data_IF_078669874995
#
_entry.id   IF_078669874995
#
_cell.length_a   1.000
_cell.length_b   1.000
_cell.length_c   1.000
_cell.angle_alpha   90.00
_cell.angle_beta   90.00
_cell.angle_gamma   90.00
#
_symmetry.space_group_name_H-M   'P 1'
#
loop_
_entity.id
_entity.type
_entity.pdbx_description
1 polymer ?
#
# COMPACT_ATOMS: atom_id res chain seq x y z
N UNK A 1 14.07 4.63 10.17
CA UNK A 1 13.53 4.44 11.56
C UNK A 1 12.76 3.55 11.80
N UNK A 2 12.86 2.17 12.20
CA UNK A 2 12.53 0.64 11.96
C UNK A 2 11.28 0.65 13.15
N UNK A 3 10.07 0.83 12.68
CA UNK A 3 8.96 1.60 13.37
C UNK A 3 9.02 -0.28 14.16
N UNK A 4 9.17 -0.48 15.52
CA UNK A 4 8.61 -1.66 16.13
C UNK A 4 7.27 -1.54 16.41
N UNK A 5 6.51 -2.15 15.21
CA UNK A 5 5.11 -3.14 15.08
C UNK A 5 5.28 -3.51 16.29
N UNK A 6 4.07 -3.48 17.18
CA UNK A 6 3.93 -3.66 18.66
C UNK A 6 3.92 -5.72 18.78
N UNK A 7 3.88 -6.09 19.64
CA UNK A 7 3.98 -7.36 19.53
C UNK A 7 1.96 -8.09 19.24
N UNK A 8 0.99 -7.00 20.06
CA UNK A 8 -0.02 -7.28 19.22
C UNK A 8 -0.50 -7.22 17.87
N UNK A 9 0.55 -6.21 17.59
CA UNK A 9 0.07 -5.76 15.78
C UNK A 9 0.85 -7.09 14.80
N UNK A 10 2.05 -7.55 15.45
CA UNK A 10 2.58 -8.71 14.95
C UNK A 10 1.52 -9.95 15.10
N UNK A 11 1.31 -10.32 16.45
CA UNK A 11 0.39 -11.31 16.01
C UNK A 11 -1.13 -11.51 15.85
N UNK A 12 -1.82 -10.57 15.01
CA UNK A 12 -3.02 -9.93 14.59
C UNK A 12 -2.22 -10.24 12.85
N UNK A 13 -1.33 -9.44 12.96
CA UNK A 13 -0.57 -9.86 11.20
C UNK A 13 -0.27 -11.50 11.11
N UNK A 14 0.42 -12.56 11.72
CA UNK A 14 0.77 -13.80 11.95
C UNK A 14 -0.90 -14.36 12.32
N UNK A 15 -2.01 -13.50 12.48
CA UNK A 15 -2.96 -14.22 12.40
C UNK A 15 -3.42 -14.19 11.19
N UNK A 16 -3.61 -13.02 10.31
CA UNK A 16 -3.79 -12.96 8.96
C UNK A 16 -3.34 -13.38 7.85
N UNK A 17 -1.67 -14.22 8.39
CA UNK A 17 -1.10 -14.85 6.94
C UNK A 17 -1.34 -16.10 7.52
N UNK A 18 -2.25 -16.63 8.14
CA UNK A 18 -2.72 -17.90 8.63
C UNK A 18 -3.47 -18.18 7.68
N UNK A 19 -4.57 -17.16 7.72
CA UNK A 19 -5.65 -17.43 7.24
C UNK A 19 -5.77 -17.52 5.62
N UNK A 20 -4.76 -16.82 5.18
CA UNK A 20 -4.53 -16.06 3.76
C UNK A 20 -3.63 -17.84 3.02
N UNK A 21 -3.44 -18.45 3.96
CA UNK A 21 -2.47 -19.78 3.38
C UNK A 21 -3.40 -21.04 2.20
N UNK A 22 -4.06 -20.65 1.78
CA UNK A 22 -4.71 -21.18 0.14
C UNK A 22 -4.07 -20.25 -0.76
N UNK A 23 -3.83 -18.80 -0.53
CA UNK A 23 -3.00 -17.86 -1.70
C UNK A 23 -1.93 -17.84 -1.32
N UNK A 24 -1.22 -18.51 -0.61
CA UNK A 24 0.80 -18.28 0.01
C UNK A 24 1.59 -18.39 -1.39
N UNK A 25 1.21 -19.32 -2.10
CA UNK A 25 1.62 -19.78 -3.35
C UNK A 25 1.87 -18.54 -4.10
N UNK A 26 0.70 -17.86 -4.66
CA UNK A 26 0.10 -16.93 -5.25
C UNK A 26 0.97 -15.30 -4.90
N UNK A 27 1.03 -15.19 -3.71
CA UNK A 27 1.52 -14.19 -2.39
C UNK A 27 3.32 -14.23 -2.67
N UNK A 28 3.96 -15.51 -3.24
CA UNK A 28 4.89 -15.94 -3.18
C UNK A 28 5.35 -15.51 -4.43
N UNK A 29 4.77 -15.59 -5.11
CA UNK A 29 5.42 -15.87 -6.37
C UNK A 29 5.28 -14.24 -7.52
N UNK A 30 4.24 -13.67 -7.34
CA UNK A 30 3.65 -12.41 -7.33
C UNK A 30 4.27 -11.03 -7.25
N UNK A 31 4.97 -9.70 -7.30
CA UNK A 31 4.77 -8.54 -6.51
C UNK A 31 3.28 -8.13 -6.30
N UNK A 32 2.88 -7.75 -5.28
CA UNK A 32 1.54 -7.11 -4.93
C UNK A 32 1.15 -5.17 -5.71
N UNK A 33 0.00 -5.17 -5.89
CA UNK A 33 -0.15 -3.67 -6.31
C UNK A 33 -0.97 -3.12 -4.99
N UNK A 34 -0.62 -2.23 -4.22
CA UNK A 34 -0.92 -1.53 -3.05
C UNK A 34 -1.55 -0.54 -3.42
N UNK A 35 -3.25 -0.19 -3.31
CA UNK A 35 -3.82 0.89 -3.74
C UNK A 35 -3.81 1.63 -2.12
N UNK A 36 -3.18 2.67 -2.27
CA UNK A 36 -3.07 3.24 -1.45
C UNK A 36 -3.87 4.69 -1.40
N UNK A 37 -4.64 5.34 -0.43
CA UNK A 37 -5.65 6.67 -0.61
C UNK A 37 -5.13 7.35 0.97
N UNK A 38 -3.72 7.33 1.36
CA UNK A 38 -3.50 8.00 2.62
C UNK A 38 -4.68 7.66 4.22
N UNK A 39 -5.66 6.62 3.98
CA UNK A 39 -6.25 6.47 4.91
C UNK A 39 -5.91 5.43 5.86
N UNK A 40 -6.42 4.94 7.04
CA UNK A 40 -5.77 4.24 8.19
C UNK A 40 -5.93 2.30 7.33
N UNK A 41 -6.99 2.16 6.73
CA UNK A 41 -7.14 0.91 6.75
C UNK A 41 -5.87 0.76 5.23
N UNK A 42 -5.65 1.44 4.19
CA UNK A 42 -4.53 1.21 2.83
C UNK A 42 -3.26 1.35 4.34
N UNK A 43 -3.22 2.27 5.42
CA UNK A 43 -1.80 2.24 5.98
C UNK A 43 -1.65 0.97 6.60
N UNK A 44 -2.62 0.51 7.28
CA UNK A 44 -2.28 -0.49 8.17
C UNK A 44 -1.82 -1.93 6.83
N UNK A 45 -2.71 -1.75 5.89
CA UNK A 45 -2.59 -2.64 5.11
C UNK A 45 -0.78 -2.62 4.22
N UNK A 46 -0.26 -1.10 3.76
CA UNK A 46 1.03 -1.00 3.80
C UNK A 46 1.81 -1.51 5.11
N UNK A 47 1.58 -1.14 6.32
CA UNK A 47 2.32 -1.77 7.33
C UNK A 47 2.40 -3.50 7.17
N UNK A 48 0.84 -4.03 7.24
CA UNK A 48 0.85 -5.75 7.23
C UNK A 48 2.48 -6.24 5.93
N UNK A 49 2.32 -5.49 4.38
CA UNK A 49 2.87 -6.10 3.30
C UNK A 49 4.57 -5.77 3.77
N UNK A 50 4.62 -4.90 4.38
CA UNK A 50 6.01 -4.60 5.01
C UNK A 50 6.29 -5.70 6.20
N UNK A 51 5.82 -5.70 6.98
CA UNK A 51 6.05 -7.23 7.91
C UNK A 51 6.01 -7.81 6.64
N UNK A 52 5.16 -8.51 5.94
CA UNK A 52 5.38 -9.72 5.17
C UNK A 52 6.60 -9.67 4.35
N UNK A 53 7.14 -8.42 3.50
CA UNK A 53 8.70 -8.49 3.26
C UNK A 53 9.83 -9.03 4.20
N UNK A 54 9.91 -8.64 5.30
CA UNK A 54 10.51 -8.62 6.22
C UNK A 54 10.70 -10.19 6.55
N UNK A 55 9.29 -10.37 7.03
CA UNK A 55 9.52 -11.81 7.88
C UNK A 55 9.15 -13.07 6.99
N UNK A 56 8.63 -12.69 6.13
CA UNK A 56 7.98 -13.88 5.09
C UNK A 56 8.72 -14.08 3.82
N UNK A 57 9.80 -13.25 3.38
CA UNK A 57 10.23 -13.01 2.09
C UNK A 57 9.24 -12.85 1.22
N UNK A 58 8.15 -12.27 0.94
CA UNK A 58 7.39 -11.93 -0.23
C UNK A 58 7.82 -11.31 -1.39
N UNK A 59 7.87 -11.18 -2.60
CA UNK A 59 8.46 -10.29 -3.46
C UNK A 59 7.61 -8.60 -2.84
N UNK A 60 8.87 -7.62 -3.21
CA UNK A 60 8.52 -6.18 -3.10
C UNK A 60 6.95 -5.79 -3.48
N UNK A 61 6.26 -5.09 -3.10
CA UNK A 61 4.98 -4.88 -3.49
C UNK A 61 5.24 -3.33 -4.15
N UNK A 62 4.48 -2.85 -4.53
CA UNK A 62 4.29 -1.45 -5.45
C UNK A 62 3.20 -0.61 -4.82
N UNK A 63 3.23 0.38 -4.37
CA UNK A 63 2.33 1.55 -3.98
C UNK A 63 1.76 2.25 -4.91
N UNK A 64 0.37 2.19 -4.92
CA UNK A 64 -0.14 2.75 -6.28
C UNK A 64 -0.89 3.90 -5.29
N UNK A 65 -1.12 4.63 -5.44
CA UNK A 65 -1.68 6.34 -5.73
C UNK A 65 -3.24 6.28 -6.42
N UNK A 66 -4.17 6.28 -6.04
CA UNK A 66 -5.07 6.90 -7.84
C UNK A 66 -5.68 8.21 -7.04
N UNK A 67 -5.39 9.53 -7.63
CA UNK A 67 -5.80 10.95 -7.23
C UNK A 67 -7.40 11.24 -8.09
N UNK A 68 -8.19 10.92 -8.04
CA UNK A 68 -9.93 10.60 -8.51
C UNK A 68 -9.77 12.53 -9.06
N UNK A 69 -8.92 13.72 -8.65
CA UNK A 69 -9.64 14.96 -8.68
C UNK A 69 -10.74 15.30 -9.05
N UNK A 70 -11.50 14.74 -7.78
CA UNK A 70 -12.99 15.41 -7.60
C UNK A 70 -12.60 16.22 -6.28
N UNK A 71 -11.90 16.55 -5.83
CA UNK A 71 -11.34 17.88 -4.89
C UNK A 71 -10.03 18.34 -5.27
N UNK A 72 -10.09 19.45 -4.88
CA UNK A 72 -8.63 20.15 -4.23
C UNK A 72 -7.71 19.67 -3.72
N UNK A 73 -6.43 19.09 -3.43
CA UNK A 73 -6.22 17.76 -2.59
C UNK A 73 -4.43 17.65 -2.89
N UNK A 74 -3.72 18.38 -3.54
CA UNK A 74 -2.33 18.52 -3.51
C UNK A 74 -1.86 18.51 -2.36
N UNK A 75 -1.69 19.22 -1.27
CA UNK A 75 -1.12 19.15 -0.06
C UNK A 75 -1.63 17.64 0.87
N UNK A 76 -3.04 16.67 0.22
CA UNK A 76 -2.90 15.63 0.88
C UNK A 76 -2.21 14.77 0.01
N UNK A 77 -1.99 14.86 -1.32
CA UNK A 77 -1.40 14.18 -2.19
C UNK A 77 0.30 13.94 -1.68
N UNK A 78 0.84 15.19 -1.82
CA UNK A 78 2.29 15.42 -1.28
C UNK A 78 2.35 14.74 0.08
N UNK A 79 1.36 14.64 1.03
CA UNK A 79 1.65 14.27 2.83
C UNK A 79 1.67 12.64 2.53
N UNK A 80 0.85 12.27 1.54
CA UNK A 80 1.10 10.96 0.83
C UNK A 80 2.42 10.46 0.38
N UNK A 81 2.63 11.02 -0.34
CA UNK A 81 4.05 10.58 -1.19
C UNK A 81 5.18 10.79 -0.03
N UNK A 82 5.59 12.04 0.84
CA UNK A 82 6.24 12.31 1.73
C UNK A 82 6.57 11.06 2.57
N UNK A 83 5.18 10.69 3.30
CA UNK A 83 4.60 9.55 3.94
C UNK A 83 5.40 8.47 3.41
N UNK A 84 4.62 7.63 2.05
CA UNK A 84 5.44 6.38 1.52
C UNK A 84 6.87 6.54 1.76
N UNK A 85 7.55 7.35 0.99
CA UNK A 85 9.38 7.36 0.47
C UNK A 85 9.79 7.00 2.20
N UNK A 86 9.84 8.20 3.28
CA UNK A 86 10.00 8.40 4.34
C UNK A 86 9.77 6.82 4.78
N UNK A 87 8.45 6.22 4.65
CA UNK A 87 8.58 5.43 5.69
C UNK A 87 8.53 3.84 5.26
N UNK A 88 8.60 3.55 3.76
CA UNK A 88 8.46 2.24 2.88
C UNK A 88 9.67 2.68 2.60
N UNK A 89 10.75 1.10 1.82
CA UNK A 89 11.88 1.30 0.92
C UNK A 89 11.18 0.85 -0.48
N UNK A 90 9.86 1.03 -0.82
CA UNK A 90 8.83 0.36 -1.59
C UNK A 90 8.69 1.43 -3.46
N UNK A 91 8.63 0.41 -4.35
CA UNK A 91 8.95 1.79 -5.38
C UNK A 91 6.60 2.25 -5.41
N UNK A 92 6.91 3.64 -5.80
CA UNK A 92 5.78 4.14 -5.48
C UNK A 92 5.39 4.98 -6.93
N UNK A 93 4.10 4.41 -7.21
CA UNK A 93 3.48 5.42 -8.62
C UNK A 93 1.89 5.94 -8.16
N UNK A 94 2.30 7.21 -8.11
CA UNK A 94 1.19 7.97 -7.89
C UNK A 94 0.21 8.53 -10.05
N UNK A 95 -0.71 7.96 -9.78
CA UNK A 95 -1.12 8.04 -10.88
C UNK A 95 -2.89 9.50 -10.96
N UNK A 96 -2.82 10.34 -11.96
CA UNK A 96 -3.82 11.31 -11.89
C UNK A 96 -5.24 10.50 -12.45
N UNK A 97 -6.05 10.87 -12.43
CA UNK A 97 -7.34 10.23 -13.50
C UNK A 97 -7.71 11.40 -14.14
N UNK A 98 -7.19 10.80 -15.30
CA UNK A 98 -7.56 11.59 -16.68
C UNK A 98 -9.25 11.61 -16.55
N UNK A 99 -9.76 12.50 -16.35
CA UNK A 99 -11.34 12.62 -17.53
C UNK A 99 -11.36 12.82 -18.88
N UNK A 100 -11.55 11.96 -19.76
CA UNK A 100 -11.50 12.61 -20.59
C UNK A 100 -12.44 13.65 -21.39
N UNK A 101 -12.03 14.71 -22.01
CA UNK A 101 -13.16 15.83 -22.56
C UNK A 101 -13.87 15.42 -22.84
N UNK A 102 -15.26 15.50 -22.34
CA UNK A 102 -16.54 14.96 -23.05
C UNK A 102 -16.41 15.40 -24.91
N UNK A 103 -16.63 14.78 -25.24
CA UNK A 103 -17.16 14.33 -26.69
C UNK A 103 -18.37 15.82 -26.93
N UNK A 104 -17.95 17.18 -26.78
CA UNK A 104 -19.49 17.79 -27.35
C UNK A 104 -19.02 17.34 -28.62
N UNK A 105 -20.56 16.30 -28.81
CA UNK A 105 -21.05 16.21 -30.03
C UNK A 105 -21.81 17.00 -30.97
#
# INVERSE_FOLDING_TARGET
MRDKISESTRNIFDTVWKRIIPFHEMILSRSAVISYSGGKDSSLLLHFYFWLWVEKKIPVPCIYHLDHSIRFNLEQEKKILDYTESTFPFPNLFKKKIFPPYLES
#
